data_IF_187657646088
#
_entry.id   IF_187657646088
#
_cell.length_a   1.000
_cell.length_b   1.000
_cell.length_c   1.000
_cell.angle_alpha   90.00
_cell.angle_beta   90.00
_cell.angle_gamma   90.00
#
_symmetry.space_group_name_H-M   'P 1'
#
loop_
_entity.id
_entity.type
_entity.pdbx_description
1 polymer ?
#
# COMPACT_ATOMS: atom_id res chain seq x y z
N UNK A 1 -36.87 -2.31 -32.57
CA UNK A 1 -36.08 -1.97 -31.39
C UNK A 1 -35.67 -2.57 -30.39
N UNK A 2 -34.52 -3.39 -30.75
CA UNK A 2 -33.87 -4.37 -30.17
C UNK A 2 -33.11 -3.89 -28.88
N UNK A 3 -33.01 -4.17 -27.86
CA UNK A 3 -32.79 -3.38 -26.33
C UNK A 3 -31.20 -4.04 -26.21
N UNK A 4 -30.41 -3.27 -26.28
CA UNK A 4 -28.99 -4.11 -25.83
C UNK A 4 -28.78 -4.29 -24.38
N UNK A 5 -29.16 -5.47 -24.32
CA UNK A 5 -28.49 -6.11 -22.82
C UNK A 5 -27.09 -5.97 -22.61
N UNK A 6 -26.41 -5.27 -21.90
CA UNK A 6 -25.03 -5.60 -21.49
C UNK A 6 -24.84 -6.99 -21.33
N UNK A 7 -23.28 -7.48 -21.78
CA UNK A 7 -23.03 -8.20 -20.98
C UNK A 7 -22.95 -8.60 -19.56
N UNK A 8 -23.55 -9.84 -19.04
CA UNK A 8 -22.78 -10.28 -17.84
C UNK A 8 -21.67 -10.39 -17.57
N UNK A 9 -21.43 -9.67 -16.50
CA UNK A 9 -19.70 -9.92 -16.26
C UNK A 9 -19.59 -11.19 -15.69
N UNK A 10 -18.72 -11.51 -16.35
CA UNK A 10 -18.41 -13.46 -16.15
C UNK A 10 -17.31 -13.46 -14.42
N UNK A 11 -17.53 -13.11 -13.46
CA UNK A 11 -17.29 -13.78 -12.42
C UNK A 11 -16.42 -14.89 -12.74
N UNK A 12 -14.66 -14.54 -12.70
CA UNK A 12 -14.26 -15.87 -12.50
C UNK A 12 -13.86 -16.36 -10.93
N UNK A 13 -15.23 -17.06 -10.32
CA UNK A 13 -15.11 -17.34 -9.18
C UNK A 13 -14.35 -18.76 -9.19
N UNK A 14 -13.33 -19.24 -9.78
CA UNK A 14 -12.10 -19.54 -9.72
C UNK A 14 -11.80 -19.56 -8.28
N UNK A 15 -11.69 -21.07 -7.26
CA UNK A 15 -10.77 -20.32 -5.63
C UNK A 15 -9.35 -20.84 -6.19
N UNK A 16 -8.29 -19.95 -5.94
CA UNK A 16 -7.03 -20.05 -6.21
C UNK A 16 -6.67 -21.12 -5.41
N UNK A 17 -6.37 -22.08 -6.36
CA UNK A 17 -6.17 -23.39 -6.09
C UNK A 17 -5.06 -24.13 -5.07
N UNK A 18 -5.36 -23.63 -3.75
CA UNK A 18 -4.64 -24.19 -2.64
C UNK A 18 -5.50 -24.77 -1.69
N UNK A 19 -4.79 -26.57 -2.31
CA UNK A 19 -5.91 -27.28 -0.72
C UNK A 19 -5.35 -27.29 0.53
N UNK A 20 -5.59 -26.37 1.19
CA UNK A 20 -5.19 -26.57 2.20
C UNK A 20 -5.91 -28.26 3.06
N UNK A 21 -5.74 -28.77 2.67
CA UNK A 21 -6.07 -30.33 3.36
C UNK A 21 -6.36 -30.50 4.78
N UNK A 22 -7.89 -30.09 5.14
CA UNK A 22 -7.85 -29.94 6.26
C UNK A 22 -8.77 -28.77 6.98
N UNK A 23 -9.32 -28.27 5.45
CA UNK A 23 -10.33 -26.78 5.77
C UNK A 23 -11.64 -27.15 4.60
N UNK A 24 -12.38 -28.19 4.37
CA UNK A 24 -13.14 -27.77 3.83
C UNK A 24 -14.07 -27.00 4.84
N UNK A 25 -14.94 -25.96 3.87
CA UNK A 25 -15.84 -25.48 4.26
C UNK A 25 -17.25 -26.23 4.02
N UNK A 26 -17.88 -26.88 4.85
CA UNK A 26 -18.93 -27.47 4.73
C UNK A 26 -19.51 -26.21 4.96
N UNK A 27 -20.79 -26.06 3.56
CA UNK A 27 -21.72 -24.76 4.03
C UNK A 27 -23.07 -25.25 4.55
N UNK A 28 -22.96 -26.73 5.30
CA UNK A 28 -24.24 -27.35 6.08
C UNK A 28 -24.15 -26.86 7.69
N UNK A 29 -23.68 -26.20 8.30
CA UNK A 29 -23.60 -26.26 9.31
C UNK A 29 -24.24 -24.76 9.83
N UNK A 30 -25.26 -24.76 10.20
CA UNK A 30 -26.75 -24.27 11.03
C UNK A 30 -27.23 -25.49 11.37
N UNK A 31 -27.06 -25.69 12.70
CA UNK A 31 -27.78 -26.34 14.05
C UNK A 31 -27.38 -26.44 15.04
N UNK A 32 -27.52 -25.26 16.41
CA UNK A 32 -27.28 -25.20 17.72
C UNK A 32 -27.11 -26.60 18.33
N UNK A 33 -26.34 -26.64 19.44
CA UNK A 33 -26.53 -27.14 20.69
C UNK A 33 -25.46 -28.30 20.45
N UNK A 34 -24.21 -28.08 20.97
CA UNK A 34 -23.25 -28.70 21.64
C UNK A 34 -21.68 -28.14 22.47
N UNK A 35 -22.15 -27.77 23.83
CA UNK A 35 -21.03 -26.89 24.25
C UNK A 35 -19.65 -27.87 23.84
N UNK A 36 -19.01 -26.64 23.86
CA UNK A 36 -17.38 -27.24 23.36
C UNK A 36 -17.52 -27.80 21.75
N UNK A 37 -16.81 -27.20 20.75
CA UNK A 37 -15.73 -26.40 20.56
C UNK A 37 -15.88 -24.99 19.56
N UNK A 38 -15.84 -23.59 21.09
CA UNK A 38 -15.31 -22.69 20.04
C UNK A 38 -13.70 -22.99 19.65
N UNK A 39 -14.24 -22.97 17.92
CA UNK A 39 -12.48 -23.43 17.37
C UNK A 39 -12.24 -22.24 17.32
N UNK A 40 -11.46 -21.97 18.44
CA UNK A 40 -10.17 -20.47 18.95
C UNK A 40 -9.50 -20.53 17.41
N UNK A 41 -9.84 -19.47 16.72
CA UNK A 41 -10.25 -18.97 15.62
C UNK A 41 -8.21 -17.67 15.95
N UNK A 42 -6.93 -18.07 15.84
CA UNK A 42 -6.01 -17.69 16.02
C UNK A 42 -6.56 -15.69 15.97
N UNK A 43 -5.55 -15.69 17.16
CA UNK A 43 -5.92 -13.74 17.00
C UNK A 43 -5.48 -13.04 16.26
N UNK A 44 -6.79 -12.71 15.59
CA UNK A 44 -6.04 -11.74 13.73
C UNK A 44 -5.24 -10.81 14.05
N UNK A 45 -4.34 -10.72 14.80
CA UNK A 45 -3.29 -9.59 14.93
C UNK A 45 -2.19 -11.06 14.10
N UNK A 46 -2.17 -12.21 14.70
CA UNK A 46 -1.42 -13.30 14.54
C UNK A 46 -1.72 -13.89 12.84
N UNK A 47 -2.46 -13.76 12.18
CA UNK A 47 -3.31 -14.13 10.93
C UNK A 47 -2.73 -12.99 10.01
N UNK A 48 -3.03 -12.01 10.25
CA UNK A 48 -3.33 -10.51 9.63
C UNK A 48 -2.52 -10.57 7.66
N UNK A 49 -1.66 -11.13 8.18
CA UNK A 49 -0.27 -11.11 7.21
C UNK A 49 -0.14 -12.23 6.16
N UNK A 50 -0.86 -13.55 6.83
CA UNK A 50 -1.58 -14.50 5.94
C UNK A 50 -2.79 -14.61 4.96
N UNK A 51 -3.17 -13.15 5.08
CA UNK A 51 -4.65 -13.72 5.06
C UNK A 51 -5.07 -11.62 4.71
N UNK A 52 -5.95 -11.71 2.87
CA UNK A 52 -6.42 -10.51 2.33
C UNK A 52 -7.72 -10.28 3.58
N UNK A 53 -7.77 -8.42 3.15
CA UNK A 53 -8.55 -8.08 4.58
C UNK A 53 -10.41 -8.73 4.26
N UNK A 54 -10.64 -9.20 3.15
CA UNK A 54 -11.97 -9.56 2.65
C UNK A 54 -12.08 -10.92 3.66
N UNK A 55 -11.55 -11.84 3.20
CA UNK A 55 -11.42 -13.25 3.98
C UNK A 55 -11.00 -13.36 5.39
N UNK A 56 -10.67 -11.96 6.13
CA UNK A 56 -10.60 -11.37 7.84
C UNK A 56 -11.74 -11.69 8.50
N UNK A 57 -12.44 -10.73 7.34
CA UNK A 57 -13.85 -10.38 8.06
C UNK A 57 -14.68 -11.01 8.79
N UNK A 58 -14.97 -12.76 8.78
CA UNK A 58 -15.86 -13.74 8.99
C UNK A 58 -15.69 -13.85 10.67
N UNK A 59 -13.68 -13.39 10.91
CA UNK A 59 -13.38 -14.40 12.11
C UNK A 59 -12.83 -12.94 12.93
N UNK A 60 -13.73 -12.04 12.49
CA UNK A 60 -13.56 -10.41 13.58
C UNK A 60 -15.43 -10.73 14.16
N UNK A 61 -15.67 -10.71 15.46
CA UNK A 61 -16.22 -10.41 16.49
C UNK A 61 -17.31 -9.29 15.97
N UNK A 62 -18.43 -9.12 15.83
CA UNK A 62 -19.30 -7.94 15.26
C UNK A 62 -19.03 -6.53 16.07
N UNK A 63 -19.12 -7.15 17.71
CA UNK A 63 -19.08 -6.31 18.51
C UNK A 63 -17.48 -5.59 18.36
N UNK A 64 -16.30 -6.53 18.10
CA UNK A 64 -14.91 -5.63 18.11
C UNK A 64 -15.29 -4.66 16.63
N UNK A 65 -15.86 -5.18 15.64
CA UNK A 65 -16.06 -4.26 14.60
C UNK A 65 -16.70 -3.51 14.49
N UNK A 66 -17.90 -3.41 15.22
CA UNK A 66 -18.77 -1.71 15.71
C UNK A 66 -17.98 -0.86 16.75
N UNK A 67 -17.14 -1.46 17.96
CA UNK A 67 -16.27 -0.84 18.93
C UNK A 67 -15.62 0.07 18.06
N UNK A 68 -14.96 -0.43 17.07
CA UNK A 68 -13.59 -0.16 16.03
C UNK A 68 -14.00 1.38 15.78
N UNK A 69 -14.98 1.84 15.17
CA UNK A 69 -15.60 3.41 15.14
C UNK A 69 -15.39 4.05 16.10
N UNK A 70 -15.22 3.60 17.56
CA UNK A 70 -15.62 4.37 18.63
C UNK A 70 -13.82 5.17 19.11
N UNK A 71 -14.38 6.09 20.17
CA UNK A 71 -12.97 6.45 20.53
C UNK A 71 -11.92 7.68 20.00
N UNK A 72 -10.66 7.88 19.82
CA UNK A 72 -10.06 8.76 19.21
C UNK A 72 -9.70 8.15 17.98
N UNK A 73 -9.69 9.70 17.08
CA UNK A 73 -9.44 9.81 15.64
C UNK A 73 -8.29 10.37 15.70
N UNK A 74 -7.27 9.75 14.26
CA UNK A 74 -6.17 10.88 14.07
C UNK A 74 -6.21 10.94 12.64
N UNK A 75 -4.89 12.42 11.94
CA UNK A 75 -5.16 12.39 11.20
C UNK A 75 -3.65 11.91 10.61
N UNK A 76 -3.89 11.15 9.21
CA UNK A 76 -2.78 10.54 8.70
C UNK A 76 -2.29 11.91 7.61
N UNK A 77 -0.78 12.02 7.47
CA UNK A 77 -0.11 12.99 7.23
C UNK A 77 0.91 12.53 6.42
N UNK A 78 1.22 12.91 5.30
CA UNK A 78 2.75 12.56 4.63
C UNK A 78 3.89 13.61 5.36
N UNK A 79 4.89 12.49 5.82
CA UNK A 79 5.90 12.92 6.54
C UNK A 79 6.73 13.87 6.17
N UNK A 80 7.30 14.10 4.67
CA UNK A 80 7.93 15.47 4.04
C UNK A 80 7.43 16.46 3.78
N UNK A 81 5.93 16.39 3.10
CA UNK A 81 5.32 17.60 3.05
C UNK A 81 4.24 18.08 4.22
N UNK A 82 3.83 17.28 5.40
CA UNK A 82 3.14 17.35 6.45
C UNK A 82 1.52 17.70 5.78
N UNK A 83 1.44 17.21 4.72
CA UNK A 83 0.02 17.58 4.58
C UNK A 83 -1.00 16.32 4.31
N UNK A 84 -1.85 16.21 4.86
CA UNK A 84 -3.06 15.59 5.48
C UNK A 84 -3.97 14.97 4.28
N UNK A 85 -3.24 13.45 4.36
CA UNK A 85 -3.84 12.44 3.28
C UNK A 85 -5.03 12.46 3.49
N UNK A 86 -5.59 12.04 4.65
CA UNK A 86 -6.84 11.36 5.38
C UNK A 86 -7.18 12.10 7.04
N UNK A 87 -8.29 12.78 6.98
CA UNK A 87 -8.22 13.41 8.56
C UNK A 87 -9.59 12.45 8.96
N UNK A 88 -9.14 12.25 10.41
CA UNK A 88 -10.38 11.73 11.02
C UNK A 88 -10.33 10.48 11.18
N UNK A 89 -9.29 9.46 10.88
CA UNK A 89 -9.73 8.30 10.86
C UNK A 89 -9.74 7.59 12.47
N UNK A 90 -10.45 6.80 12.55
CA UNK A 90 -10.78 6.13 13.87
C UNK A 90 -9.58 5.49 14.12
N UNK A 91 -8.69 5.39 15.02
CA UNK A 91 -7.54 4.78 15.98
C UNK A 91 -7.86 3.24 15.70
N UNK A 92 -8.94 3.04 16.58
CA UNK A 92 -9.32 1.40 16.49
C UNK A 92 -9.38 0.88 15.16
N UNK A 93 -10.35 1.30 14.66
CA UNK A 93 -10.22 0.73 13.16
C UNK A 93 -9.04 0.25 12.41
N UNK A 94 -7.76 1.68 12.53
CA UNK A 94 -6.78 1.15 11.81
C UNK A 94 -6.24 -0.32 12.63
N UNK A 95 -5.96 0.07 14.03
CA UNK A 95 -5.71 -1.06 14.95
C UNK A 95 -5.91 -2.61 14.39
N UNK A 96 -7.78 -2.53 14.15
CA UNK A 96 -8.04 -3.30 14.21
C UNK A 96 -7.94 -4.35 12.51
N UNK A 97 -7.79 -3.42 11.32
CA UNK A 97 -7.49 -3.84 10.20
C UNK A 97 -6.11 -4.07 9.58
N UNK A 98 -5.19 -3.04 10.24
CA UNK A 98 -3.36 -3.26 9.80
C UNK A 98 -2.87 -3.91 11.03
N UNK A 99 -3.21 -4.14 12.39
CA UNK A 99 -2.52 -4.10 13.57
C UNK A 99 -1.49 -3.47 13.92
N UNK A 100 -1.46 -3.46 15.74
CA UNK A 100 -0.86 -2.98 16.09
C UNK A 100 0.16 -2.49 16.47
N UNK A 101 1.27 -3.69 15.61
CA UNK A 101 2.56 -3.53 15.34
C UNK A 101 3.33 -2.85 14.20
N UNK A 102 2.05 -2.59 13.04
CA UNK A 102 2.00 -2.11 11.62
C UNK A 102 1.87 -0.43 12.29
N UNK A 103 0.59 0.05 13.04
CA UNK A 103 0.23 1.06 13.33
C UNK A 103 0.64 1.70 13.78
N UNK A 104 1.25 1.44 15.23
CA UNK A 104 2.77 1.67 16.20
C UNK A 104 3.55 2.48 15.11
N UNK A 105 4.19 1.96 14.31
CA UNK A 105 5.22 2.47 13.44
C UNK A 105 5.26 3.47 12.87
N UNK A 106 4.06 4.16 12.44
CA UNK A 106 3.72 5.36 11.79
C UNK A 106 2.96 6.08 13.05
N UNK A 107 2.53 6.02 14.00
CA UNK A 107 2.10 6.79 15.10
C UNK A 107 3.08 7.50 15.57
N UNK A 108 3.03 9.16 15.86
CA UNK A 108 3.96 10.04 16.05
C UNK A 108 3.22 10.92 17.32
N UNK A 109 3.85 11.46 18.13
CA UNK A 109 2.95 12.15 19.44
C UNK A 109 3.45 13.49 19.09
N UNK A 110 2.66 14.30 18.70
CA UNK A 110 3.19 15.89 18.55
C UNK A 110 2.70 17.06 19.82
N UNK A 111 1.50 16.39 20.41
CA UNK A 111 1.78 16.96 21.87
C UNK A 111 1.37 16.11 23.00
N UNK A 112 1.87 16.47 24.18
CA UNK A 112 1.03 16.04 25.08
C UNK A 112 0.43 16.37 26.48
N UNK A 113 0.10 16.08 27.79
CA UNK A 113 -0.20 17.32 28.79
C UNK A 113 0.58 18.30 29.17
N UNK A 114 1.70 17.84 29.45
CA UNK A 114 2.96 18.48 29.95
C UNK A 114 3.75 18.80 28.53
N UNK A 115 3.89 19.29 27.70
CA UNK A 115 4.77 19.89 26.53
C UNK A 115 6.29 19.77 26.65
N UNK A 116 6.66 20.35 27.91
CA UNK A 116 7.99 21.23 28.34
C UNK A 116 8.52 19.71 28.44
N UNK A 117 8.41 19.39 29.89
CA UNK A 117 8.96 17.73 30.19
C UNK A 117 8.40 17.08 29.86
N UNK A 118 7.59 16.80 28.66
CA UNK A 118 7.57 15.37 28.08
C UNK A 118 7.01 14.55 28.93
N UNK A 119 5.90 15.02 29.76
CA UNK A 119 5.07 14.36 30.47
C UNK A 119 3.94 14.11 30.36
N UNK A 120 3.37 13.15 30.95
CA UNK A 120 1.62 12.70 30.57
C UNK A 120 1.02 11.85 29.26
N UNK A 121 -0.25 11.94 29.27
CA UNK A 121 -1.32 10.76 28.03
C UNK A 121 -0.73 11.84 27.29
N UNK A 122 -0.47 11.40 26.07
CA UNK A 122 -0.61 12.10 24.57
C UNK A 122 -2.13 13.19 24.12
N UNK A 123 -1.99 13.96 23.78
CA UNK A 123 -3.26 15.00 23.49
C UNK A 123 -3.14 14.82 22.05
N UNK A 124 -2.12 15.29 21.49
CA UNK A 124 -1.95 14.91 19.67
C UNK A 124 -1.24 13.57 19.23
N UNK A 125 -1.70 13.22 18.51
CA UNK A 125 -1.44 11.93 17.99
C UNK A 125 -1.69 12.01 16.21
N UNK A 126 -0.92 11.48 15.14
CA UNK A 126 -0.76 11.58 13.70
C UNK A 126 -0.37 10.43 13.22
N UNK A 127 -0.52 9.91 12.28
CA UNK A 127 -0.06 8.60 11.54
C UNK A 127 0.71 9.77 10.69
N UNK A 128 1.90 9.27 10.64
CA UNK A 128 3.01 10.03 10.01
C UNK A 128 3.64 8.64 8.97
N UNK A 129 3.34 9.09 7.79
CA UNK A 129 3.73 8.16 6.52
C UNK A 129 4.87 9.10 5.34
N UNK A 130 5.28 7.63 4.91
CA UNK A 130 6.69 8.13 4.32
C UNK A 130 6.30 8.88 2.94
N UNK A 131 7.40 9.48 2.53
CA UNK A 131 6.49 10.51 0.98
C UNK A 131 6.98 9.56 0.11
N UNK A 132 6.01 9.64 -0.91
CA UNK A 132 5.91 8.99 -2.48
C UNK A 132 5.35 7.83 -2.41
N UNK A 133 5.17 7.32 -1.22
CA UNK A 133 4.59 5.68 -0.65
C UNK A 133 3.51 5.49 -1.26
N UNK A 134 2.53 6.93 -0.86
CA UNK A 134 1.02 6.57 -0.83
C UNK A 134 0.03 8.13 -1.19
N UNK A 135 -1.34 7.95 -1.13
CA UNK A 135 -2.32 9.08 -1.64
C UNK A 135 -3.12 9.17 -1.10
N UNK A 136 -3.69 10.57 -1.27
CA UNK A 136 -4.76 10.61 -0.27
C UNK A 136 -6.10 9.76 -0.90
N UNK A 137 -6.21 9.77 -2.38
CA UNK A 137 -7.10 8.71 -2.69
C UNK A 137 -6.90 7.44 -2.18
N UNK A 138 -5.75 6.65 -2.32
CA UNK A 138 -5.56 5.59 -2.18
C UNK A 138 -5.91 5.60 -0.50
N UNK A 139 -5.75 6.28 0.63
CA UNK A 139 -5.89 5.88 1.73
C UNK A 139 -7.67 5.94 2.37
N UNK A 140 -8.39 6.98 1.49
CA UNK A 140 -10.12 7.27 1.21
C UNK A 140 -10.50 5.93 0.71
N UNK A 141 -9.69 5.31 -0.19
CA UNK A 141 -10.36 4.02 -0.58
C UNK A 141 -9.95 2.84 0.47
N UNK A 142 -9.16 3.21 1.07
CA UNK A 142 -8.76 1.63 2.06
C UNK A 142 -9.57 1.96 3.39
N UNK A 143 -9.53 3.15 3.93
CA UNK A 143 -10.00 3.75 4.85
C UNK A 143 -11.90 3.42 5.02
N UNK A 144 -12.29 4.09 4.01
CA UNK A 144 -13.91 3.89 3.61
C UNK A 144 -14.29 2.68 3.57
N UNK A 145 -13.04 1.55 3.13
CA UNK A 145 -14.12 -0.14 2.92
C UNK A 145 -13.70 -0.61 4.10
N UNK A 146 -12.89 0.14 4.79
CA UNK A 146 -12.79 -0.15 6.83
C UNK A 146 -13.68 -0.17 7.56
N UNK A 147 -14.28 1.42 7.32
CA UNK A 147 -15.60 2.10 7.79
C UNK A 147 -16.53 0.79 7.64
N UNK A 148 -17.14 0.85 6.14
CA UNK A 148 -17.93 0.19 6.00
C UNK A 148 -18.16 -1.87 6.32
N UNK A 149 -16.77 -2.08 6.10
CA UNK A 149 -16.88 -3.30 7.48
C UNK A 149 -17.10 -3.56 8.63
N UNK A 150 -17.13 -2.50 9.31
CA UNK A 150 -17.38 -2.07 10.61
C UNK A 150 -19.14 -1.98 10.44
N UNK A 151 -19.63 -1.19 9.72
CA UNK A 151 -20.84 -0.51 9.85
C UNK A 151 -21.84 -1.63 9.50
N UNK A 152 -22.92 -1.41 11.13
CA UNK A 152 -24.24 -2.90 10.56
C UNK A 152 -24.90 -2.70 9.17
N UNK A 153 -24.75 -1.89 8.49
CA UNK A 153 -25.74 -1.98 7.13
C UNK A 153 -24.69 -3.07 6.57
N UNK A 154 -23.21 -3.30 6.21
CA UNK A 154 -22.75 -3.49 5.49
C UNK A 154 -22.02 -4.95 5.79
N UNK A 155 -21.72 -5.28 7.30
CA UNK A 155 -20.66 -5.81 7.49
C UNK A 155 -20.90 -7.47 7.15
N UNK A 156 -21.84 -7.80 7.26
CA UNK A 156 -22.55 -9.28 6.80
C UNK A 156 -22.00 -9.63 4.80
N UNK A 157 -22.28 -7.66 3.99
CA UNK A 157 -22.45 -8.21 3.27
C UNK A 157 -21.38 -7.58 2.26
N UNK A 158 -20.04 -7.48 3.02
CA UNK A 158 -18.64 -6.68 2.40
C UNK A 158 -18.00 -7.66 1.57
N UNK A 159 -18.02 -6.71 0.16
CA UNK A 159 -17.33 -7.19 -0.67
C UNK A 159 -15.38 -7.40 -0.56
N UNK A 160 -14.68 -8.10 -1.81
CA UNK A 160 -13.32 -8.30 -1.34
C UNK A 160 -12.99 -6.16 -1.52
N UNK A 161 -11.77 -5.80 -1.50
CA UNK A 161 -12.45 -4.36 -1.91
C UNK A 161 -11.36 -4.01 -3.53
N UNK A 162 -12.31 -3.19 -4.01
CA UNK A 162 -12.31 -2.91 -5.37
C UNK A 162 -11.52 -2.08 -5.95
N UNK A 163 -10.51 -2.83 -7.31
CA UNK A 163 -9.39 -1.88 -7.78
C UNK A 163 -9.72 -0.68 -8.46
N UNK A 164 -9.11 0.32 -8.46
CA UNK A 164 -9.55 1.64 -8.73
C UNK A 164 -9.04 1.04 -10.66
N UNK A 165 -10.06 1.77 -11.19
CA UNK A 165 -10.13 2.19 -12.87
C UNK A 165 -8.78 3.11 -13.17
N UNK A 166 -8.39 4.14 -12.24
CA UNK A 166 -7.21 5.02 -12.50
C UNK A 166 -6.40 4.73 -12.07
N UNK A 167 -5.37 4.22 -13.02
CA UNK A 167 -4.23 3.29 -12.56
C UNK A 167 -3.11 4.00 -11.85
N UNK A 168 -2.80 5.51 -11.79
CA UNK A 168 -2.45 6.11 -10.55
C UNK A 168 -2.79 5.75 -9.01
N UNK A 169 -4.42 5.99 -9.07
CA UNK A 169 -4.73 5.27 -7.62
C UNK A 169 -4.69 3.92 -7.21
N UNK A 170 -4.58 3.35 -8.36
CA UNK A 170 -4.66 1.84 -8.29
C UNK A 170 -2.74 1.13 -8.12
N UNK A 171 -2.02 1.87 -8.19
CA UNK A 171 -0.44 2.10 -8.07
C UNK A 171 -0.63 2.49 -7.07
N UNK A 172 -0.98 3.64 -6.69
CA UNK A 172 -1.09 4.03 -5.00
C UNK A 172 -0.86 3.06 -3.91
N UNK A 173 -2.99 2.49 -4.32
CA UNK A 173 -3.57 1.78 -3.38
C UNK A 173 -2.23 0.19 -3.08
N UNK A 174 -1.75 -0.01 -4.21
CA UNK A 174 -1.11 -1.11 -4.11
C UNK A 174 0.00 -0.95 -3.21
N UNK A 175 0.53 0.01 -2.93
CA UNK A 175 1.81 0.62 -2.58
C UNK A 175 1.39 1.01 -1.05
N UNK A 176 0.32 1.17 -1.00
CA UNK A 176 -0.28 2.19 0.50
C UNK A 176 -0.62 0.15 1.38
N UNK A 177 -1.02 -0.56 0.53
CA UNK A 177 -1.47 -2.06 1.17
C UNK A 177 0.02 -2.87 1.64
N UNK A 178 0.87 -2.65 0.93
CA UNK A 178 2.37 -3.12 0.43
C UNK A 178 2.61 -2.81 2.03
N UNK A 179 2.86 -1.28 2.19
CA UNK A 179 3.03 -0.30 3.35
C UNK A 179 2.55 -1.23 4.86
N UNK A 180 1.56 -1.09 4.99
CA UNK A 180 0.33 -1.79 5.44
C UNK A 180 0.87 -3.21 5.98
N UNK A 181 1.49 -3.98 5.44
CA UNK A 181 1.78 -5.40 5.44
C UNK A 181 0.67 -5.99 4.87
N UNK A 182 -0.45 -5.93 4.10
CA UNK A 182 -1.60 -6.56 3.01
C UNK A 182 -0.86 -6.88 2.54
N UNK A 183 -0.16 -8.25 2.35
CA UNK A 183 0.52 -8.60 0.95
C UNK A 183 -0.50 -8.95 0.19
N UNK A 184 -1.34 -9.93 0.18
CA UNK A 184 -2.61 -10.49 -0.37
C UNK A 184 -3.29 -9.46 -1.55
N UNK A 185 -3.40 -8.49 -0.25
CA UNK A 185 -4.38 -7.64 -1.06
C UNK A 185 -3.45 -6.63 -2.33
N UNK A 186 -2.28 -6.25 -1.30
CA UNK A 186 -1.37 -5.45 -2.69
C UNK A 186 -1.19 -6.61 -3.85
N UNK A 187 -0.51 -8.04 -3.75
CA UNK A 187 -0.65 -8.96 -4.90
C UNK A 187 -1.79 -9.18 -5.86
N UNK A 188 -2.54 -8.95 -5.32
CA UNK A 188 -3.92 -9.32 -6.40
C UNK A 188 -3.94 -7.56 -6.94
N UNK A 189 -3.73 -6.51 -6.33
CA UNK A 189 -3.80 -4.99 -6.92
C UNK A 189 -2.62 -5.37 -7.96
N UNK A 190 -1.32 -5.61 -7.51
CA UNK A 190 -0.03 -5.57 -8.95
C UNK A 190 -0.64 -6.70 -9.77
N UNK A 191 -1.38 -8.48 -9.72
CA UNK A 191 -2.20 -8.38 -11.03
C UNK A 191 -3.19 -8.06 -11.94
N UNK A 192 -3.53 -7.33 -11.28
CA UNK A 192 -4.65 -6.50 -12.03
C UNK A 192 -3.95 -5.26 -12.78
N UNK A 193 -3.22 -4.39 -12.02
CA UNK A 193 -2.52 -3.86 -12.67
C UNK A 193 -1.73 -4.04 -13.67
N UNK A 194 -0.82 -4.79 -13.84
CA UNK A 194 -0.21 -5.94 -14.73
C UNK A 194 -0.78 -6.18 -15.87
N UNK A 195 -1.99 -6.66 -15.82
CA UNK A 195 -3.21 -7.15 -17.10
C UNK A 195 -3.56 -5.70 -17.36
N UNK A 196 -4.08 -4.58 -16.79
CA UNK A 196 -4.31 -3.16 -17.53
C UNK A 196 -2.86 -2.94 -18.58
N UNK A 197 -1.60 -3.04 -17.74
CA UNK A 197 -0.90 -2.47 -18.87
C UNK A 197 -0.64 -3.55 -19.78
N UNK A 198 -1.00 -4.61 -20.17
CA UNK A 198 -1.16 -5.74 -21.33
C UNK A 198 -2.45 -5.31 -21.85
N UNK A 199 -2.97 -4.75 -21.66
CA UNK A 199 -4.28 -4.73 -22.12
C UNK A 199 -4.96 -4.02 -23.18
N UNK A 200 -5.88 -3.80 -23.93
CA UNK A 200 -5.67 -3.14 -25.34
C UNK A 200 -5.42 -1.28 -24.67
N UNK A 201 -6.10 -1.21 -23.61
CA UNK A 201 -5.61 0.34 -23.06
C UNK A 201 -5.10 1.04 -23.27
N UNK A 202 -4.62 2.18 -24.34
CA UNK A 202 -3.54 2.64 -24.10
C UNK A 202 -3.11 3.32 -22.70
N UNK A 203 -2.07 3.56 -22.59
CA UNK A 203 -1.42 4.42 -21.48
C UNK A 203 -1.41 5.88 -21.96
N UNK A 204 -1.66 6.96 -21.18
CA UNK A 204 -1.69 8.39 -21.59
C UNK A 204 -0.51 8.98 -21.31
N UNK A 205 -0.01 9.84 -21.76
CA UNK A 205 1.19 10.97 -21.28
C UNK A 205 0.58 11.63 -19.98
N UNK A 206 -0.58 11.83 -19.77
CA UNK A 206 -0.64 11.86 -18.56
C UNK A 206 -0.28 11.19 -17.36
N UNK A 207 -0.59 10.17 -17.49
CA UNK A 207 -0.65 9.19 -16.77
C UNK A 207 0.74 8.95 -16.30
N UNK A 208 1.62 8.65 -17.33
CA UNK A 208 3.01 8.32 -17.23
C UNK A 208 3.77 9.59 -16.39
N UNK A 209 3.12 11.05 -16.16
CA UNK A 209 4.36 12.18 -15.78
C UNK A 209 3.66 11.98 -14.41
N UNK A 210 2.17 11.42 -13.84
CA UNK A 210 1.25 11.68 -13.08
C UNK A 210 2.56 11.01 -12.07
N UNK A 211 2.26 9.47 -12.84
CA UNK A 211 2.87 8.20 -11.78
C UNK A 211 4.64 8.48 -11.89
N UNK A 212 5.75 9.45 -12.60
CA UNK A 212 6.62 9.91 -12.58
C UNK A 212 7.17 10.73 -11.35
N UNK A 213 6.39 11.82 -11.22
CA UNK A 213 6.28 12.79 -10.02
C UNK A 213 5.64 12.36 -8.80
N UNK A 214 4.92 11.56 -8.91
CA UNK A 214 4.00 10.91 -7.53
C UNK A 214 4.29 10.41 -7.12
N UNK A 215 5.15 8.88 -7.68
CA UNK A 215 5.69 7.69 -7.24
C UNK A 215 7.04 7.99 -7.59
N UNK A 216 8.08 8.57 -8.34
CA UNK A 216 9.65 8.37 -8.84
C UNK A 216 10.07 7.71 -9.63
N UNK A 217 11.41 7.86 -9.97
CA UNK A 217 11.70 7.21 -11.23
C UNK A 217 12.33 5.86 -10.82
N UNK A 218 12.25 4.98 -9.75
CA UNK A 218 12.97 4.03 -9.45
C UNK A 218 11.39 2.88 -8.95
N UNK A 219 10.22 3.44 -9.36
CA UNK A 219 8.70 2.61 -9.16
C UNK A 219 8.60 1.66 -9.69
N UNK A 220 8.35 0.86 -9.68
CA UNK A 220 7.97 -0.83 -10.35
C UNK A 220 6.66 -0.74 -11.16
N UNK A 221 6.01 0.16 -11.15
CA UNK A 221 4.74 0.54 -11.55
C UNK A 221 5.18 1.74 -12.70
N UNK A 222 6.10 2.66 -12.72
CA UNK A 222 6.58 3.88 -13.65
C UNK A 222 7.43 2.71 -14.10
N UNK A 223 8.72 1.78 -14.35
CA UNK A 223 8.98 1.14 -15.09
C UNK A 223 8.34 0.24 -16.12
N UNK A 224 7.51 -0.19 -15.24
CA UNK A 224 5.95 -0.91 -15.97
C UNK A 224 5.60 0.00 -17.25
N UNK A 225 5.36 0.96 -16.73
CA UNK A 225 4.35 1.84 -17.42
C UNK A 225 5.06 2.32 -18.53
N UNK A 226 6.41 2.82 -18.65
CA UNK A 226 7.30 3.23 -19.29
C UNK A 226 7.90 2.58 -20.49
N UNK A 227 7.97 1.08 -20.34
CA UNK A 227 7.95 -0.19 -20.72
C UNK A 227 6.58 -0.14 -21.77
N UNK A 228 5.75 -0.29 -21.38
CA UNK A 228 4.26 -0.36 -22.37
C UNK A 228 4.27 0.80 -23.29
N UNK A 229 4.49 2.27 -22.87
CA UNK A 229 4.63 3.25 -23.84
C UNK A 229 5.46 2.91 -24.47
N UNK A 230 7.40 2.66 -24.17
CA UNK A 230 8.39 2.78 -24.93
C UNK A 230 7.92 1.51 -26.27
N UNK A 231 7.08 0.75 -26.27
CA UNK A 231 6.90 -0.11 -26.94
C UNK A 231 5.99 0.24 -28.26
N UNK A 232 5.63 1.86 -27.90
CA UNK A 232 4.29 2.48 -28.87
C UNK A 232 4.65 3.66 -29.54
N UNK A 233 5.96 3.74 -29.01
CA UNK A 233 6.93 4.94 -29.96
C UNK A 233 7.16 4.80 -30.68
N UNK A 234 7.07 3.54 -31.76
CA UNK A 234 6.60 4.04 -33.21
C UNK A 234 5.28 4.38 -33.76
N UNK A 235 4.56 4.69 -32.78
CA UNK A 235 3.49 5.48 -33.18
C UNK A 235 3.52 6.95 -33.25
N UNK A 236 3.13 7.65 -34.53
CA UNK A 236 3.45 9.19 -34.95
C UNK A 236 3.23 9.97 -33.47
N UNK A 237 1.63 9.57 -33.06
CA UNK A 237 0.14 10.20 -32.24
C UNK A 237 0.69 10.06 -31.06
N UNK A 238 1.91 9.35 -30.88
CA UNK A 238 2.15 8.96 -29.29
C UNK A 238 2.92 9.95 -28.85
N UNK A 239 4.37 9.77 -29.69
CA UNK A 239 5.30 10.51 -30.18
C UNK A 239 4.92 12.15 -29.97
N UNK A 240 3.84 12.59 -30.36
CA UNK A 240 3.25 13.52 -30.43
C UNK A 240 2.88 14.47 -29.43
N UNK A 241 1.78 13.22 -28.94
CA UNK A 241 1.86 13.58 -27.22
C UNK A 241 2.48 13.58 -26.08
N UNK A 242 3.42 12.70 -26.09
CA UNK A 242 4.39 13.05 -25.46
C UNK A 242 5.39 13.75 -26.02
N UNK A 243 5.34 14.74 -26.94
CA UNK A 243 6.87 15.63 -26.84
C UNK A 243 6.83 16.54 -26.02
N UNK A 244 6.11 17.12 -25.12
CA UNK A 244 5.84 18.06 -23.95
C UNK A 244 6.62 17.42 -22.38
N UNK A 245 6.54 16.17 -22.62
CA UNK A 245 7.33 15.40 -21.59
C UNK A 245 9.08 15.45 -22.15
N UNK A 246 9.45 15.82 -23.43
CA UNK A 246 10.38 15.83 -23.88
C UNK A 246 11.67 16.60 -22.99
N UNK A 247 10.84 18.29 -23.25
CA UNK A 247 11.49 19.38 -22.58
C UNK A 247 11.95 19.22 -21.02
N UNK A 248 10.55 18.74 -20.27
CA UNK A 248 10.32 18.82 -18.95
C UNK A 248 11.32 17.59 -18.34
N UNK A 249 10.70 16.72 -18.78
CA UNK A 249 11.79 15.36 -18.28
C UNK A 249 12.42 14.55 -19.35
N UNK A 250 14.08 15.23 -19.23
CA UNK A 250 14.62 14.34 -20.24
C UNK A 250 14.82 13.24 -19.82
N UNK A 251 15.23 12.79 -18.20
CA UNK A 251 15.74 11.52 -18.17
C UNK A 251 14.58 10.42 -18.18
N UNK A 252 12.86 10.50 -18.12
CA UNK A 252 12.19 9.69 -18.30
C UNK A 252 11.79 9.91 -20.11
N UNK A 253 11.96 10.54 -20.96
CA UNK A 253 12.10 10.74 -22.20
C UNK A 253 13.17 10.09 -22.79
N UNK A 254 14.56 9.87 -22.26
CA UNK A 254 15.42 9.11 -22.65
C UNK A 254 15.52 7.52 -22.22
N UNK A 255 14.52 7.25 -21.53
CA UNK A 255 13.77 5.96 -21.02
C UNK A 255 12.91 5.39 -21.83
N UNK A 256 12.26 6.35 -22.41
CA UNK A 256 11.37 5.75 -23.29
C UNK A 256 11.49 6.08 -24.60
N UNK A 257 12.74 6.45 -25.09
CA UNK A 257 12.97 6.41 -26.03
C UNK A 257 14.46 5.14 -26.60
N UNK A 258 14.85 4.66 -25.69
CA UNK A 258 15.66 3.79 -25.30
C UNK A 258 15.35 2.51 -24.43
N UNK A 259 14.81 1.55 -24.80
CA UNK A 259 14.64 0.34 -24.06
C UNK A 259 16.06 -0.19 -23.30
N UNK A 260 17.08 -0.33 -23.85
CA UNK A 260 18.14 -0.56 -22.49
C UNK A 260 18.43 -0.01 -21.62
N UNK A 261 18.16 1.51 -21.68
CA UNK A 261 17.99 2.46 -20.30
C UNK A 261 17.36 1.85 -19.76
N UNK A 262 15.67 1.85 -20.12
CA UNK A 262 15.14 1.31 -19.03
C UNK A 262 15.60 -0.09 -17.87
N UNK A 263 16.25 -1.13 -18.82
CA UNK A 263 16.19 -2.62 -18.47
C UNK A 263 17.02 -1.83 -17.67
N UNK A 264 17.78 -0.94 -17.26
CA UNK A 264 18.78 -0.57 -16.27
C UNK A 264 18.13 -0.27 -14.78
N UNK A 265 17.35 0.26 -15.13
CA UNK A 265 16.26 0.85 -14.01
C UNK A 265 15.47 -0.38 -13.46
N UNK A 266 15.52 -1.03 -14.26
CA UNK A 266 14.30 -2.28 -13.32
C UNK A 266 14.61 -2.87 -11.61
N UNK A 267 13.10 -2.78 -11.54
CA UNK A 267 13.29 -3.05 -10.16
C UNK A 267 13.43 -4.31 -9.62
N UNK A 268 13.77 -4.31 -8.27
CA UNK A 268 13.61 -5.60 -7.78
C UNK A 268 11.96 -6.23 -7.56
N UNK A 269 11.59 -7.20 -8.67
CA UNK A 269 10.31 -7.18 -7.95
C UNK A 269 10.34 -8.34 -6.98
N UNK A 270 9.48 -7.77 -5.95
CA UNK A 270 9.40 -8.50 -4.46
C UNK A 270 8.18 -10.31 -4.31
N UNK A 271 8.98 -10.95 -5.66
CA UNK A 271 8.80 -12.40 -5.29
C UNK A 271 9.28 -12.73 -3.87
N UNK A 272 10.85 -11.87 -3.45
CA UNK A 272 11.38 -12.45 -2.22
C UNK A 272 10.76 -12.31 -1.06
N UNK A 273 9.71 -11.70 -0.44
CA UNK A 273 8.79 -11.71 0.30
C UNK A 273 7.87 -13.35 0.07
N UNK A 274 7.70 -13.70 -0.72
CA UNK A 274 6.53 -15.18 -0.95
C UNK A 274 7.60 -16.18 -1.01
N UNK A 275 9.28 -15.87 -1.15
CA UNK A 275 10.21 -17.16 -1.25
C UNK A 275 10.71 -17.20 0.47
N UNK A 276 10.58 -15.84 0.84
CA UNK A 276 10.83 -15.94 2.45
C UNK A 276 9.57 -16.31 3.55
N UNK A 277 8.38 -16.43 2.92
CA UNK A 277 7.31 -17.46 3.33
C UNK A 277 7.29 -19.07 3.09
N UNK A 278 7.49 -19.20 2.34
CA UNK A 278 7.64 -20.58 1.82
C UNK A 278 8.77 -21.34 2.61
N UNK A 279 10.11 -20.35 3.06
CA UNK A 279 11.08 -21.26 3.50
C UNK A 279 10.78 -21.94 5.00
N UNK A 280 9.32 -20.83 5.98
CA UNK A 280 9.47 -20.62 6.89
C UNK A 280 8.38 -22.13 7.21
N UNK A 281 7.73 -22.62 6.11
CA UNK A 281 7.01 -23.96 6.36
C UNK A 281 7.85 -25.17 6.22
N UNK A 282 9.12 -25.20 6.31
CA UNK A 282 9.87 -26.15 6.37
C UNK A 282 10.66 -26.37 7.37
N UNK A 283 11.00 -25.61 8.28
CA UNK A 283 11.20 -25.36 9.87
C UNK A 283 11.20 -26.60 10.76
N UNK A 284 9.87 -26.94 10.78
CA UNK A 284 9.19 -27.63 11.37
C UNK A 284 9.58 -29.03 11.17
N UNK A 285 10.39 -29.70 10.98
CA UNK A 285 10.51 -30.84 10.66
C UNK A 285 11.55 -30.95 11.91
N UNK A 286 11.14 -31.62 12.84
CA UNK A 286 11.12 -31.86 14.51
C UNK A 286 12.76 -33.22 14.23
N UNK A 287 13.84 -33.04 13.88
CA UNK A 287 15.22 -33.47 13.65
C UNK A 287 15.26 -34.07 15.24
N UNK A 288 14.78 -35.38 15.63
CA UNK A 288 15.08 -35.79 17.36
C UNK A 288 16.87 -35.52 17.18
N UNK A 289 17.32 -35.19 18.70
CA UNK A 289 18.80 -34.61 19.23
C UNK A 289 19.45 -36.34 18.75
N UNK A 290 20.14 -36.37 17.87
CA UNK A 290 21.29 -37.46 17.62
C UNK A 290 22.30 -36.94 18.63
N UNK A 291 22.75 -37.31 19.44
CA UNK A 291 24.25 -37.19 19.92
C UNK A 291 25.62 -37.51 19.70
N UNK A 292 26.58 -36.94 19.87
CA UNK A 292 27.83 -36.72 19.19
C UNK A 292 28.05 -36.56 18.09
N UNK A 293 29.17 -35.47 17.81
CA UNK A 293 30.65 -35.20 18.63
C UNK A 293 31.70 -34.45 17.64
N UNK A 294 32.40 -34.32 18.29
CA UNK A 294 33.74 -33.45 17.78
C UNK A 294 34.20 -32.43 16.83
N UNK A 295 34.51 -31.00 17.64
CA UNK A 295 35.54 -30.38 17.45
C UNK A 295 35.95 -30.35 15.97
N UNK A 296 35.48 -29.34 15.34
CA UNK A 296 36.43 -28.61 14.04
C UNK A 296 35.99 -26.96 14.17
N UNK A 297 37.67 -26.25 14.51
CA UNK A 297 37.45 -24.91 14.54
C UNK A 297 37.55 -24.40 12.26
N UNK A 298 37.11 -23.86 12.30
CA UNK A 298 36.95 -23.14 11.28
C UNK A 298 37.16 -21.97 11.21
N UNK A 299 38.31 -21.51 10.59
CA UNK A 299 38.36 -20.06 10.55
C UNK A 299 38.03 -19.37 9.33
N UNK A 300 37.57 -18.13 10.02
CA UNK A 300 36.75 -17.04 9.31
C UNK A 300 38.40 -16.51 8.29
N UNK A 301 37.57 -15.96 6.91
CA UNK A 301 38.52 -15.02 6.29
C UNK A 301 37.58 -13.37 6.17
N UNK A 302 39.15 -12.99 6.64
CA UNK A 302 38.66 -11.60 7.25
C UNK A 302 38.48 -10.76 5.84
N UNK A 303 37.75 -10.23 5.82
CA UNK A 303 36.96 -9.36 4.36
C UNK A 303 38.16 -7.76 4.72
N UNK A 304 39.19 -7.24 3.97
CA UNK A 304 39.46 -5.77 3.88
C UNK A 304 38.22 -4.80 4.46
N UNK A 305 38.30 -4.01 5.36
CA UNK A 305 37.56 -2.78 5.27
C UNK A 305 38.25 -1.53 4.57
N UNK A 306 37.64 -1.50 3.60
CA UNK A 306 37.62 -0.19 2.59
C UNK A 306 37.64 1.27 2.96
N UNK A 307 38.62 1.60 3.34
CA UNK A 307 38.86 3.17 3.79
C UNK A 307 38.20 4.22 3.44
N UNK A 308 37.11 4.80 4.38
CA UNK A 308 36.86 5.96 3.85
C UNK A 308 37.04 7.70 3.87
N UNK A 309 38.00 8.06 3.22
CA UNK A 309 38.56 9.36 3.43
C UNK A 309 37.52 10.21 4.01
N UNK A 310 37.63 11.89 4.49
CA UNK A 310 37.92 12.60 5.00
C UNK A 310 36.52 13.57 4.75
N UNK A 311 35.97 13.94 6.03
CA UNK A 311 34.76 14.88 6.59
C UNK A 311 35.07 16.04 6.38
N UNK A 312 35.87 16.66 5.49
CA UNK A 312 36.15 17.95 5.36
C UNK A 312 34.73 19.24 5.93
N UNK A 313 35.24 20.28 6.70
CA UNK A 313 34.42 20.80 7.82
C UNK A 313 33.87 21.98 6.73
N UNK A 314 32.64 22.29 6.31
CA UNK A 314 32.16 23.30 5.59
C UNK A 314 31.35 24.43 6.70
N UNK A 315 31.96 25.57 6.40
CA UNK A 315 31.78 26.57 7.80
C UNK A 315 30.45 27.32 7.96
N UNK A 316 29.46 27.42 8.77
CA UNK A 316 28.12 28.58 9.18
C UNK A 316 28.84 29.70 8.27
N UNK A 317 27.56 29.37 6.93
CA UNK A 317 27.08 30.77 6.69
C UNK A 317 25.61 30.70 6.91
N UNK A 318 24.90 31.52 7.55
CA UNK A 318 23.44 31.90 7.86
C UNK A 318 22.99 32.66 6.68
N UNK A 319 21.84 32.20 6.21
CA UNK A 319 21.23 33.24 5.06
C UNK A 319 20.16 33.98 5.93
N UNK A 320 20.68 34.98 5.52
CA UNK A 320 19.54 36.47 5.95
C UNK A 320 18.35 36.00 5.31
N UNK A 321 17.04 36.32 6.30
CA UNK A 321 15.72 36.46 6.08
C UNK A 321 15.49 37.70 4.97
N UNK A 322 14.90 37.70 3.77
CA UNK A 322 14.64 38.54 3.10
C UNK A 322 12.55 38.44 3.08
N UNK A 323 12.15 39.38 4.16
CA UNK A 323 10.80 39.45 3.74
C UNK A 323 10.46 40.21 2.49
N UNK A 324 9.66 39.55 1.71
CA UNK A 324 8.45 40.70 0.85
C UNK A 324 7.01 40.52 1.42
N UNK A 325 6.24 40.99 1.69
CA UNK A 325 4.72 41.20 2.53
C UNK A 325 4.25 41.39 0.81
N UNK A 326 3.57 40.61 0.20
CA UNK A 326 2.35 40.66 -0.70
C UNK A 326 1.35 39.86 0.07
N UNK A 327 0.20 40.46 -0.36
CA UNK A 327 -1.26 40.15 0.09
C UNK A 327 -1.53 38.91 -0.75
N UNK A 328 -2.85 37.86 0.34
CA UNK A 328 -3.49 36.85 -0.43
C UNK A 328 -3.93 37.09 -1.49
N UNK A 329 -4.39 36.89 -2.79
CA UNK A 329 -5.38 36.46 -3.87
C UNK A 329 -6.21 35.80 -3.16
N UNK A 330 -7.57 36.11 -3.11
CA UNK A 330 -8.98 35.72 -3.17
C UNK A 330 -9.44 35.62 -4.11
N UNK A 331 -9.77 34.49 -4.51
CA UNK A 331 -10.93 33.87 -5.88
C UNK A 331 -12.22 34.16 -5.38
N UNK A 332 -13.27 35.31 -5.73
CA UNK A 332 -14.53 35.18 -5.79
C UNK A 332 -15.19 34.04 -6.64
N UNK A 333 -15.60 33.11 -5.25
CA UNK A 333 -16.34 32.02 -6.54
C UNK A 333 -18.14 32.32 -6.17
N UNK A 334 -18.53 32.73 -7.54
CA UNK A 334 -20.03 33.17 -7.56
C UNK A 334 -20.75 32.33 -8.14
N UNK A 335 -22.09 31.81 -7.99
CA UNK A 335 -22.61 31.07 -8.98
C UNK A 335 -22.98 29.50 -8.75
N UNK A 336 -24.23 29.14 -7.91
CA UNK A 336 -25.13 28.41 -8.35
C UNK A 336 -24.79 27.72 -9.75
N UNK A 337 -25.40 26.23 -9.25
CA UNK A 337 -26.33 25.42 -10.23
C UNK A 337 -26.78 24.62 -9.56
N UNK A 338 -28.24 24.65 -9.33
CA UNK A 338 -29.01 23.84 -8.66
C UNK A 338 -29.38 21.92 -9.44
N UNK A 339 -28.96 21.11 -8.76
CA UNK A 339 -29.69 20.12 -9.44
C UNK A 339 -30.27 19.50 -8.62
N UNK A 340 -31.85 19.55 -9.44
CA UNK A 340 -32.94 18.45 -8.91
C UNK A 340 -32.77 17.22 -9.68
#
# INVERSE_FOLDING_TARGET
MEALRAPVPQYVSEPAGYPIRGHQFDPSYESHADGSVHRWYPDPETIRHLHALHPLLPHIQPERKLNALSGPEIDIIDGNTSQVLYSAAPKKLLVLFLGREVVKKFIRTFAREDNEAWRGAPTEQKVVLESKTTSAAALKILVSWMKRACTFATMQSMKPLRIPNNLFVACSLAKTLEMFRLHRDAYRLDVAITQQFSSERPVFAVEIETMWRCLGEDDKYVYACIRALGQRMSEPRVVDDLKGLSERYPVLWSRLSNPRLNELCKPHFGREWFERMGDRSNGFSHAAPEVGGDGGVAVRPILPSNHRPGLEKASDQSPQVLNPSAPPFTPTYSGNGDWS
#
